data_IF_875977920565
#
_entry.id   IF_875977920565
#
_cell.length_a   1.000
_cell.length_b   1.000
_cell.length_c   1.000
_cell.angle_alpha   90.00
_cell.angle_beta   90.00
_cell.angle_gamma   90.00
#
_symmetry.space_group_name_H-M   'P 1'
#
loop_
_entity.id
_entity.type
_entity.pdbx_description
1 polymer ?
2 non-polymer ?
3 water ?
#
# COMPACT_ATOMS: atom_id res chain seq x y z
N UNK A 1 12.92 11.35 7.01
CA UNK A 1 11.45 11.30 6.67
C UNK A 1 11.14 10.14 5.73
N UNK A 2 9.97 9.54 5.95
CA UNK A 2 9.60 8.26 5.34
C UNK A 2 8.87 8.40 4.02
N UNK A 3 8.29 7.28 3.57
CA UNK A 3 7.44 7.24 2.41
C UNK A 3 6.31 8.22 2.55
N UNK A 4 6.13 9.10 1.57
CA UNK A 4 5.01 10.04 1.54
C UNK A 4 4.27 9.97 0.22
N UNK A 5 3.30 10.87 0.04
CA UNK A 5 2.51 10.92 -1.22
C UNK A 5 3.36 11.30 -2.44
N UNK A 6 4.50 11.93 -2.17
CA UNK A 6 5.44 12.34 -3.19
C UNK A 6 6.09 11.13 -3.82
N UNK A 7 6.26 10.09 -3.04
CA UNK A 7 6.91 8.87 -3.49
C UNK A 7 5.94 7.94 -4.17
N UNK A 8 4.65 8.26 -4.08
CA UNK A 8 3.56 7.42 -4.60
C UNK A 8 3.05 8.03 -5.92
N UNK A 9 3.44 7.43 -7.02
CA UNK A 9 3.07 8.02 -8.31
C UNK A 9 1.72 7.51 -8.76
N UNK A 10 0.98 8.36 -9.46
CA UNK A 10 -0.38 8.05 -9.85
C UNK A 10 -1.33 7.84 -8.66
N UNK A 11 -2.24 6.90 -8.81
CA UNK A 11 -3.09 6.50 -7.72
C UNK A 11 -3.84 7.69 -7.13
N UNK A 12 -4.36 8.54 -8.01
CA UNK A 12 -4.95 9.80 -7.62
C UNK A 12 -6.29 9.62 -6.91
N UNK A 13 -7.11 8.70 -7.38
CA UNK A 13 -8.39 8.42 -6.73
C UNK A 13 -8.21 7.79 -5.34
N UNK A 14 -7.30 6.83 -5.21
CA UNK A 14 -6.97 6.19 -3.93
C UNK A 14 -6.41 7.18 -2.89
N UNK A 15 -5.52 8.09 -3.31
CA UNK A 15 -5.10 9.22 -2.46
C UNK A 15 -6.26 10.07 -1.94
N UNK A 16 -7.21 10.40 -2.82
CA UNK A 16 -8.40 11.11 -2.37
C UNK A 16 -9.18 10.27 -1.36
N UNK A 17 -9.23 8.95 -1.56
CA UNK A 17 -9.98 8.07 -0.67
C UNK A 17 -9.34 7.80 0.72
N UNK A 18 -8.04 7.95 0.89
CA UNK A 18 -7.43 7.70 2.21
C UNK A 18 -7.23 9.00 2.97
N UNK A 19 -7.53 10.10 2.30
CA UNK A 19 -7.51 11.46 2.86
C UNK A 19 -8.21 11.57 4.22
N UNK A 20 -9.43 11.05 4.29
CA UNK A 20 -10.23 11.05 5.51
C UNK A 20 -9.49 10.40 6.69
N UNK A 21 -8.70 9.37 6.41
CA UNK A 21 -7.88 8.73 7.44
C UNK A 21 -6.69 9.61 7.84
N UNK A 22 -6.03 10.26 6.86
CA UNK A 22 -5.01 11.27 7.18
C UNK A 22 -5.60 12.40 8.07
N UNK A 23 -6.77 12.90 7.70
CA UNK A 23 -7.39 13.97 8.46
C UNK A 23 -7.77 13.51 9.87
N UNK A 24 -8.28 12.30 9.97
CA UNK A 24 -8.66 11.78 11.28
C UNK A 24 -7.46 11.64 12.21
N UNK A 25 -6.40 11.00 11.73
CA UNK A 25 -5.19 10.77 12.51
C UNK A 25 -4.52 12.07 12.95
N UNK A 26 -4.58 13.11 12.09
CA UNK A 26 -4.03 14.44 12.42
C UNK A 26 -4.79 15.19 13.55
N UNK A 27 -6.09 14.95 13.68
CA UNK A 27 -6.85 15.46 14.83
C UNK A 27 -8.16 14.71 15.01
N UNK A 28 -8.12 13.61 15.77
CA UNK A 28 -9.36 12.98 16.17
C UNK A 28 -10.22 13.98 16.97
N UNK A 29 -11.33 14.42 16.37
CA UNK A 29 -12.18 15.50 16.93
C UNK A 29 -12.34 16.59 15.88
N UNK A 36 -19.73 13.76 12.13
CA UNK A 36 -19.34 12.69 11.22
C UNK A 36 -19.23 11.35 11.95
N UNK A 37 -18.98 10.30 11.19
CA UNK A 37 -18.81 8.95 11.72
C UNK A 37 -17.32 8.68 11.93
N UNK A 38 -17.01 8.04 13.04
CA UNK A 38 -15.62 7.73 13.40
C UNK A 38 -15.01 6.65 12.50
N UNK A 39 -13.94 7.01 11.78
CA UNK A 39 -13.31 6.04 10.91
C UNK A 39 -12.61 4.96 11.72
N UNK A 40 -12.75 3.71 11.29
CA UNK A 40 -12.00 2.59 11.84
C UNK A 40 -10.90 2.14 10.90
N UNK A 41 -11.15 2.24 9.60
CA UNK A 41 -10.17 1.91 8.59
C UNK A 41 -10.74 1.40 7.28
N UNK A 42 -9.88 0.76 6.47
CA UNK A 42 -10.27 0.35 5.11
C UNK A 42 -9.48 -0.85 4.56
N UNK A 43 -10.12 -1.58 3.65
CA UNK A 43 -9.49 -2.62 2.85
C UNK A 43 -8.93 -2.00 1.54
N UNK A 44 -7.67 -2.25 1.26
CA UNK A 44 -7.05 -1.89 -0.01
C UNK A 44 -7.00 -3.21 -0.80
N UNK A 45 -7.70 -3.26 -1.93
CA UNK A 45 -7.86 -4.48 -2.75
C UNK A 45 -7.22 -4.31 -4.14
N UNK A 46 -6.46 -5.31 -4.59
CA UNK A 46 -5.99 -5.30 -5.97
C UNK A 46 -4.77 -6.17 -6.17
N UNK A 47 -4.29 -6.23 -7.44
CA UNK A 47 -3.17 -7.08 -7.76
C UNK A 47 -1.87 -6.65 -7.08
N UNK A 48 -0.93 -7.58 -6.99
CA UNK A 48 0.33 -7.32 -6.32
C UNK A 48 1.25 -6.31 -7.07
N UNK A 49 2.00 -5.58 -6.25
CA UNK A 49 3.03 -4.67 -6.70
C UNK A 49 2.49 -3.34 -7.13
N UNK A 50 1.26 -3.01 -6.68
CA UNK A 50 0.55 -1.83 -7.23
C UNK A 50 0.44 -0.72 -6.20
N UNK A 51 1.27 -0.79 -5.19
CA UNK A 51 1.40 0.33 -4.28
C UNK A 51 0.50 0.37 -3.05
N UNK A 52 -0.20 -0.72 -2.72
CA UNK A 52 -1.07 -0.77 -1.50
C UNK A 52 -0.27 -0.48 -0.25
N UNK A 53 0.82 -1.19 -0.09
CA UNK A 53 1.70 -0.99 1.06
C UNK A 53 2.33 0.40 1.08
N UNK A 54 2.85 0.82 -0.06
CA UNK A 54 3.40 2.17 -0.24
C UNK A 54 2.37 3.25 0.17
N UNK A 55 1.13 3.12 -0.26
CA UNK A 55 0.09 4.07 0.12
C UNK A 55 -0.19 4.11 1.63
N UNK A 56 -0.29 2.92 2.24
CA UNK A 56 -0.53 2.80 3.69
C UNK A 56 0.61 3.42 4.48
N UNK A 57 1.84 3.21 4.03
CA UNK A 57 2.99 3.92 4.64
C UNK A 57 2.92 5.43 4.49
N UNK A 58 2.50 5.86 3.31
CA UNK A 58 2.37 7.27 2.99
C UNK A 58 1.32 7.96 3.88
N UNK A 59 0.17 7.30 4.07
CA UNK A 59 -0.86 7.79 4.98
C UNK A 59 -0.32 8.03 6.41
N UNK A 60 0.57 7.18 6.90
CA UNK A 60 1.13 7.35 8.23
C UNK A 60 2.05 8.54 8.27
N UNK A 61 2.86 8.68 7.21
CA UNK A 61 3.85 9.75 7.10
C UNK A 61 3.14 11.08 6.98
N UNK A 62 2.07 11.10 6.20
CA UNK A 62 1.34 12.34 5.94
C UNK A 62 0.68 12.86 7.22
N UNK A 63 0.08 11.95 8.00
CA UNK A 63 -0.50 12.25 9.32
C UNK A 63 0.60 12.40 10.36
N UNK A 64 1.79 11.90 10.06
CA UNK A 64 2.89 12.09 10.97
C UNK A 64 2.76 11.15 12.18
N UNK A 65 2.34 9.93 11.93
CA UNK A 65 2.13 9.00 13.05
C UNK A 65 2.88 7.70 12.77
N UNK A 66 3.02 6.86 13.80
CA UNK A 66 3.63 5.55 13.57
C UNK A 66 2.83 4.62 12.67
N UNK A 67 3.59 3.69 12.09
CA UNK A 67 3.11 2.66 11.19
C UNK A 67 3.50 1.34 11.79
N UNK A 68 2.51 0.50 12.11
CA UNK A 68 2.70 -0.77 12.79
C UNK A 68 2.15 -1.88 11.88
N UNK A 69 2.95 -2.86 11.50
CA UNK A 69 2.55 -3.75 10.45
C UNK A 69 2.47 -5.18 10.96
N UNK A 70 1.52 -5.93 10.45
CA UNK A 70 1.51 -7.36 10.65
C UNK A 70 1.24 -8.01 9.31
N UNK A 71 2.04 -9.00 8.95
CA UNK A 71 1.80 -9.77 7.76
C UNK A 71 0.68 -10.77 7.99
N UNK A 72 -0.32 -10.77 7.12
CA UNK A 72 -1.31 -11.84 7.02
C UNK A 72 -0.77 -13.25 7.24
N UNK A 73 0.50 -13.50 6.90
CA UNK A 73 1.14 -14.79 7.19
C UNK A 73 1.67 -14.94 8.66
N UNK A 74 1.18 -14.08 9.55
CA UNK A 74 1.29 -14.28 11.02
C UNK A 74 -0.15 -14.29 11.49
N UNK A 75 -0.79 -15.44 11.29
CA UNK A 75 -2.24 -15.62 11.40
C UNK A 75 -2.49 -17.09 11.14
N UNK A 76 -2.26 -17.48 9.89
CA UNK A 76 -2.48 -18.84 9.40
C UNK A 76 -2.09 -19.78 10.50
N UNK A 77 -3.07 -20.54 11.00
CA UNK A 77 -2.91 -21.31 12.23
C UNK A 77 -2.02 -22.53 12.04
N UNK A 78 -0.72 -22.34 12.27
CA UNK A 78 0.23 -23.47 12.33
C UNK A 78 0.63 -23.72 13.78
N UNK A 79 0.78 -22.65 14.57
CA UNK A 79 1.13 -22.77 16.00
C UNK A 79 -0.03 -22.25 16.87
N UNK A 80 -0.65 -23.17 17.62
CA UNK A 80 -1.84 -22.85 18.41
C UNK A 80 -1.73 -21.65 19.36
N UNK A 81 -2.71 -20.76 19.28
CA UNK A 81 -2.70 -19.54 20.07
C UNK A 81 -1.75 -18.39 19.68
N UNK A 82 -0.76 -18.66 18.83
CA UNK A 82 0.34 -17.72 18.62
C UNK A 82 -0.15 -16.48 17.89
N UNK A 83 -0.94 -16.66 16.85
CA UNK A 83 -1.47 -15.52 16.07
C UNK A 83 -2.33 -14.61 16.92
N UNK A 84 -3.19 -15.20 17.76
CA UNK A 84 -4.07 -14.40 18.65
C UNK A 84 -3.25 -13.54 19.59
N UNK A 85 -2.21 -14.14 20.15
CA UNK A 85 -1.29 -13.46 21.03
C UNK A 85 -0.53 -12.28 20.33
N UNK A 86 -0.10 -12.49 19.10
CA UNK A 86 0.53 -11.41 18.30
C UNK A 86 -0.46 -10.31 17.92
N UNK A 87 -1.67 -10.68 17.53
CA UNK A 87 -2.75 -9.69 17.32
C UNK A 87 -3.01 -8.81 18.54
N UNK A 88 -3.11 -9.43 19.73
CA UNK A 88 -3.33 -8.69 20.94
C UNK A 88 -2.17 -7.72 21.20
N UNK A 89 -0.93 -8.19 21.09
CA UNK A 89 0.25 -7.32 21.32
C UNK A 89 0.23 -6.14 20.36
N UNK A 90 -0.12 -6.40 19.11
CA UNK A 90 -0.17 -5.38 18.06
C UNK A 90 -1.10 -4.25 18.45
N UNK A 91 -2.30 -4.61 18.88
CA UNK A 91 -3.33 -3.62 19.14
C UNK A 91 -3.15 -2.91 20.45
N UNK A 92 -2.46 -3.56 21.39
CA UNK A 92 -2.03 -2.93 22.60
C UNK A 92 -0.91 -1.92 22.32
N UNK A 93 0.11 -2.29 21.55
CA UNK A 93 1.10 -1.30 21.11
C UNK A 93 0.43 -0.13 20.35
N UNK A 94 -0.55 -0.43 19.50
CA UNK A 94 -1.22 0.61 18.70
C UNK A 94 -1.96 1.59 19.60
N UNK A 95 -2.66 1.07 20.60
CA UNK A 95 -3.35 1.98 21.52
C UNK A 95 -2.37 2.84 22.30
N UNK A 96 -1.23 2.28 22.68
CA UNK A 96 -0.25 3.03 23.50
C UNK A 96 0.46 4.11 22.63
N UNK A 97 0.65 3.81 21.36
CA UNK A 97 1.36 4.73 20.44
C UNK A 97 0.42 5.61 19.61
N UNK A 98 -0.87 5.58 19.93
CA UNK A 98 -1.91 6.31 19.18
C UNK A 98 -1.76 7.85 19.24
N UNK A 99 -2.23 8.56 18.22
CA UNK A 99 -2.78 8.06 16.94
C UNK A 99 -1.76 7.33 16.04
N UNK A 100 -2.21 6.32 15.32
CA UNK A 100 -1.28 5.56 14.50
C UNK A 100 -2.04 4.68 13.54
N UNK A 101 -1.29 4.10 12.59
CA UNK A 101 -1.80 3.16 11.60
C UNK A 101 -1.35 1.77 11.98
N UNK A 102 -2.29 0.82 11.90
CA UNK A 102 -2.02 -0.60 11.96
C UNK A 102 -2.27 -1.14 10.56
N UNK A 103 -1.27 -1.77 9.97
CA UNK A 103 -1.38 -2.26 8.58
C UNK A 103 -1.33 -3.78 8.55
N UNK A 104 -2.36 -4.41 8.02
CA UNK A 104 -2.33 -5.86 7.86
C UNK A 104 -2.14 -6.17 6.40
N UNK A 105 -0.98 -6.67 6.10
CA UNK A 105 -0.56 -6.90 4.76
C UNK A 105 -1.02 -8.25 4.28
N UNK A 106 -1.84 -8.27 3.24
CA UNK A 106 -2.06 -9.50 2.49
C UNK A 106 -2.64 -10.71 3.19
N UNK A 107 -3.87 -10.64 3.74
CA UNK A 107 -4.75 -11.82 3.53
C UNK A 107 -5.12 -11.92 2.03
N UNK A 127 -11.40 -19.92 13.95
CA UNK A 127 -10.39 -18.96 13.49
C UNK A 127 -9.91 -18.09 14.66
N UNK A 128 -9.20 -18.69 15.61
CA UNK A 128 -8.65 -17.97 16.77
C UNK A 128 -7.98 -16.65 16.44
N UNK A 129 -7.08 -16.65 15.45
CA UNK A 129 -6.35 -15.43 15.08
C UNK A 129 -7.29 -14.41 14.44
N UNK A 130 -8.21 -14.88 13.58
CA UNK A 130 -9.16 -13.96 12.94
C UNK A 130 -10.16 -13.46 13.95
N UNK A 131 -10.72 -14.37 14.75
CA UNK A 131 -11.61 -13.95 15.83
C UNK A 131 -10.99 -12.93 16.81
N UNK A 132 -9.73 -13.10 17.17
CA UNK A 132 -9.05 -12.09 17.96
C UNK A 132 -9.00 -10.71 17.24
N UNK A 133 -8.67 -10.71 15.95
CA UNK A 133 -8.69 -9.46 15.19
C UNK A 133 -10.09 -8.81 15.17
N UNK A 134 -11.12 -9.59 14.91
CA UNK A 134 -12.48 -9.10 15.00
C UNK A 134 -12.82 -8.56 16.37
N UNK A 135 -12.29 -9.18 17.44
CA UNK A 135 -12.47 -8.68 18.84
C UNK A 135 -11.74 -7.33 19.00
N UNK A 136 -10.51 -7.22 18.56
CA UNK A 136 -9.80 -5.93 18.66
C UNK A 136 -10.54 -4.81 17.94
N UNK A 137 -11.04 -5.13 16.75
CA UNK A 137 -11.80 -4.18 15.96
C UNK A 137 -13.15 -3.79 16.58
N UNK A 138 -13.95 -4.78 16.92
CA UNK A 138 -15.22 -4.50 17.59
C UNK A 138 -15.02 -3.72 18.88
N UNK A 139 -13.88 -3.96 19.54
CA UNK A 139 -13.54 -3.28 20.79
C UNK A 139 -13.02 -1.87 20.62
N UNK A 140 -12.72 -1.47 19.38
CA UNK A 140 -12.30 -0.09 19.08
C UNK A 140 -13.45 0.88 19.29
N UNK A 141 -13.30 1.77 20.27
CA UNK A 141 -14.26 2.85 20.47
C UNK A 141 -13.73 4.19 19.98
N UNK A 142 -14.45 5.25 20.31
CA UNK A 142 -14.10 6.67 20.05
C UNK A 142 -12.73 7.11 20.57
N UNK A 143 -12.29 6.49 21.66
CA UNK A 143 -11.14 6.89 22.45
C UNK A 143 -9.82 6.29 21.94
N UNK A 144 -9.90 5.28 21.06
CA UNK A 144 -8.72 4.51 20.62
C UNK A 144 -7.76 5.21 19.61
N UNK A 145 -8.29 5.97 18.65
CA UNK A 145 -7.49 6.71 17.67
C UNK A 145 -6.50 5.86 16.82
N UNK A 146 -6.95 4.67 16.42
CA UNK A 146 -6.18 3.78 15.57
C UNK A 146 -6.96 3.64 14.27
N UNK A 147 -6.24 3.58 13.15
CA UNK A 147 -6.85 3.29 11.87
C UNK A 147 -6.23 1.99 11.43
N UNK A 148 -7.06 1.06 10.99
CA UNK A 148 -6.61 -0.23 10.49
C UNK A 148 -6.72 -0.18 8.97
N UNK A 149 -5.56 -0.28 8.30
CA UNK A 149 -5.52 -0.49 6.85
C UNK A 149 -5.14 -1.96 6.59
N UNK A 150 -5.97 -2.63 5.80
CA UNK A 150 -5.74 -4.02 5.48
C UNK A 150 -5.65 -4.16 3.97
N UNK A 151 -4.66 -4.86 3.49
CA UNK A 151 -4.54 -5.10 2.06
C UNK A 151 -4.72 -6.57 1.73
N UNK A 152 -5.12 -6.84 0.49
CA UNK A 152 -5.35 -8.18 -0.04
C UNK A 152 -5.42 -8.23 -1.59
N UNK A 153 -5.00 -9.36 -2.15
CA UNK A 153 -5.18 -9.65 -3.59
C UNK A 153 -6.49 -10.41 -3.86
N UNK A 154 -7.19 -10.78 -2.80
CA UNK A 154 -8.29 -11.72 -2.89
C UNK A 154 -9.63 -11.00 -2.74
N UNK A 155 -10.43 -10.96 -3.80
CA UNK A 155 -11.69 -10.17 -3.79
C UNK A 155 -12.76 -10.68 -2.81
N UNK A 156 -12.76 -11.96 -2.53
CA UNK A 156 -13.84 -12.47 -1.74
C UNK A 156 -13.67 -12.05 -0.27
N UNK A 157 -12.59 -11.37 0.07
CA UNK A 157 -12.46 -10.76 1.39
C UNK A 157 -13.54 -9.70 1.59
N UNK A 158 -14.01 -9.11 0.49
CA UNK A 158 -15.12 -8.17 0.54
C UNK A 158 -16.41 -8.80 1.13
N UNK A 159 -16.56 -10.11 1.00
CA UNK A 159 -17.77 -10.74 1.41
C UNK A 159 -17.77 -11.19 2.90
N UNK A 160 -16.61 -11.14 3.56
CA UNK A 160 -16.44 -11.78 4.84
C UNK A 160 -16.58 -10.87 6.04
N UNK A 161 -16.07 -11.33 7.19
CA UNK A 161 -16.32 -10.65 8.47
C UNK A 161 -15.62 -9.30 8.65
N UNK A 162 -14.57 -9.04 7.87
CA UNK A 162 -13.85 -7.76 8.05
C UNK A 162 -14.62 -6.59 7.49
N UNK A 163 -15.61 -6.86 6.64
CA UNK A 163 -16.39 -5.79 6.05
C UNK A 163 -17.79 -5.69 6.61
N UNK A 164 -18.05 -6.29 7.78
CA UNK A 164 -19.35 -6.15 8.40
C UNK A 164 -19.41 -4.85 9.19
N UNK A 165 -20.64 -4.36 9.42
CA UNK A 165 -20.91 -3.13 10.16
C UNK A 165 -20.08 -3.02 11.43
N UNK A 166 -19.40 -1.89 11.57
CA UNK A 166 -18.57 -1.66 12.75
C UNK A 166 -17.14 -2.10 12.58
N UNK A 167 -16.76 -2.59 11.39
CA UNK A 167 -15.38 -3.05 11.21
C UNK A 167 -14.68 -2.18 10.19
N UNK A 168 -14.08 -2.76 9.12
CA UNK A 168 -13.48 -1.92 8.09
C UNK A 168 -14.64 -1.21 7.39
N UNK A 169 -14.49 0.10 7.23
CA UNK A 169 -15.58 0.96 6.73
C UNK A 169 -15.90 0.79 5.24
N UNK A 170 -14.85 0.65 4.42
CA UNK A 170 -14.89 0.82 2.97
C UNK A 170 -13.77 -0.02 2.42
N UNK A 171 -13.76 -0.25 1.13
CA UNK A 171 -12.57 -0.70 0.43
C UNK A 171 -12.19 0.28 -0.68
N UNK A 172 -10.95 0.15 -1.13
CA UNK A 172 -10.45 0.93 -2.25
C UNK A 172 -9.82 -0.06 -3.21
N UNK A 173 -10.31 -0.12 -4.46
CA UNK A 173 -9.69 -0.97 -5.44
C UNK A 173 -8.54 -0.24 -6.13
N UNK A 174 -7.35 -0.84 -6.04
CA UNK A 174 -6.14 -0.36 -6.72
C UNK A 174 -5.73 -1.34 -7.82
N UNK A 175 -5.89 -0.92 -9.07
CA UNK A 175 -5.62 -1.79 -10.22
C UNK A 175 -4.22 -1.54 -10.78
N UNK A 176 -3.85 -2.34 -11.79
CA UNK A 176 -2.60 -2.11 -12.51
C UNK A 176 -2.64 -0.70 -13.08
N UNK A 177 -1.49 -0.07 -13.16
CA UNK A 177 -1.49 1.33 -13.56
C UNK A 177 -1.92 1.54 -15.04
N UNK A 178 -2.70 2.59 -15.30
CA UNK A 178 -3.04 3.06 -16.65
C UNK A 178 -1.82 3.65 -17.33
N UNK A 179 -1.93 4.04 -18.59
CA UNK A 179 -0.76 4.56 -19.32
C UNK A 179 -0.12 5.76 -18.64
N UNK A 180 -0.96 6.73 -18.26
CA UNK A 180 -0.53 7.93 -17.58
C UNK A 180 0.11 7.63 -16.24
N UNK A 181 -0.58 6.83 -15.41
CA UNK A 181 0.01 6.33 -14.16
C UNK A 181 1.36 5.69 -14.43
N UNK A 182 1.46 4.83 -15.42
CA UNK A 182 2.77 4.29 -15.76
C UNK A 182 3.81 5.36 -16.10
N UNK A 183 3.41 6.39 -16.83
CA UNK A 183 4.32 7.49 -17.08
C UNK A 183 4.87 8.04 -15.76
N UNK A 184 3.95 8.31 -14.84
CA UNK A 184 4.32 8.91 -13.57
C UNK A 184 5.22 8.01 -12.74
N UNK A 185 4.92 6.72 -12.71
CA UNK A 185 5.75 5.75 -11.96
C UNK A 185 7.16 5.68 -12.57
N UNK A 186 7.25 5.63 -13.91
CA UNK A 186 8.57 5.64 -14.54
C UNK A 186 9.32 6.89 -14.13
N UNK A 187 8.66 8.04 -14.21
CA UNK A 187 9.32 9.30 -13.87
C UNK A 187 9.80 9.34 -12.41
N UNK A 188 8.93 8.91 -11.47
CA UNK A 188 9.31 8.84 -10.07
C UNK A 188 10.57 8.00 -9.84
N UNK A 189 10.63 6.83 -10.43
CA UNK A 189 11.78 5.98 -10.21
C UNK A 189 13.02 6.42 -11.01
N UNK A 190 12.83 6.95 -12.22
CA UNK A 190 13.99 7.50 -12.92
C UNK A 190 14.61 8.63 -12.08
N UNK A 191 13.79 9.43 -11.40
CA UNK A 191 14.29 10.51 -10.54
C UNK A 191 14.85 10.06 -9.18
N UNK A 192 14.31 8.98 -8.60
CA UNK A 192 14.83 8.47 -7.32
C UNK A 192 16.25 7.98 -7.49
N UNK A 193 16.48 7.38 -8.67
CA UNK A 193 17.75 6.78 -9.05
C UNK A 193 18.66 7.81 -9.71
N UNK A 194 18.32 9.08 -9.56
CA UNK A 194 19.14 10.21 -10.09
C UNK A 194 19.32 10.22 -11.61
N UNK A 195 18.37 9.59 -12.30
CA UNK A 195 18.34 9.55 -13.76
C UNK A 195 17.26 10.50 -14.25
N UNK A 196 17.35 11.75 -13.80
CA UNK A 196 16.29 12.72 -14.09
C UNK A 196 16.40 13.28 -15.50
N UNK A 197 17.62 13.38 -16.04
CA UNK A 197 17.85 14.01 -17.33
C UNK A 197 17.11 13.29 -18.44
N UNK A 198 16.17 13.99 -19.07
CA UNK A 198 15.31 13.40 -20.09
C UNK A 198 14.40 12.29 -19.63
N UNK A 199 14.22 12.12 -18.32
CA UNK A 199 13.25 11.13 -17.81
C UNK A 199 11.85 11.34 -18.39
N UNK A 200 11.44 12.61 -18.51
CA UNK A 200 10.13 12.93 -19.08
C UNK A 200 10.10 12.71 -20.62
N UNK A 201 11.25 12.81 -21.26
CA UNK A 201 11.34 12.51 -22.71
C UNK A 201 11.04 11.06 -22.96
N UNK A 202 11.55 10.19 -22.09
CA UNK A 202 11.42 8.74 -22.27
C UNK A 202 10.13 8.13 -21.67
N UNK A 203 9.55 8.80 -20.68
CA UNK A 203 8.46 8.22 -19.88
C UNK A 203 7.27 7.83 -20.72
N UNK A 204 7.02 8.59 -21.78
CA UNK A 204 5.84 8.39 -22.60
C UNK A 204 5.89 7.04 -23.30
N UNK A 205 7.00 6.77 -23.97
CA UNK A 205 7.19 5.47 -24.64
C UNK A 205 7.34 4.30 -23.68
N UNK A 206 7.99 4.51 -22.53
CA UNK A 206 8.17 3.42 -21.56
C UNK A 206 6.80 2.97 -21.09
N UNK A 207 5.91 3.94 -20.85
CA UNK A 207 4.50 3.68 -20.57
C UNK A 207 3.77 2.92 -21.68
N UNK A 208 3.95 3.35 -22.95
CA UNK A 208 3.34 2.67 -24.09
C UNK A 208 3.84 1.26 -24.22
N UNK A 209 5.05 1.00 -23.76
CA UNK A 209 5.65 -0.31 -23.90
C UNK A 209 5.25 -1.25 -22.76
N UNK A 210 4.62 -0.75 -21.71
CA UNK A 210 4.50 -1.55 -20.48
C UNK A 210 3.06 -1.89 -20.01
N UNK A 211 2.13 -2.15 -20.95
CA UNK A 211 0.80 -2.56 -20.51
C UNK A 211 0.80 -3.80 -19.64
N UNK A 212 0.02 -3.75 -18.59
CA UNK A 212 -0.09 -4.88 -17.67
C UNK A 212 1.08 -4.95 -16.71
N UNK A 213 2.04 -4.03 -16.77
CA UNK A 213 3.11 -3.97 -15.76
C UNK A 213 2.59 -3.30 -14.47
N UNK A 214 3.06 -3.76 -13.33
CA UNK A 214 2.75 -3.14 -12.05
C UNK A 214 3.82 -2.07 -11.73
N UNK A 215 3.58 -1.26 -10.69
CA UNK A 215 4.58 -0.30 -10.25
C UNK A 215 5.86 -0.99 -9.83
N UNK A 216 5.73 -2.20 -9.32
CA UNK A 216 6.91 -2.97 -8.93
C UNK A 216 7.74 -3.38 -10.15
N UNK A 217 7.08 -3.89 -11.19
CA UNK A 217 7.67 -4.24 -12.44
C UNK A 217 8.38 -3.05 -13.02
N UNK A 218 7.71 -1.90 -13.00
CA UNK A 218 8.31 -0.66 -13.49
C UNK A 218 9.53 -0.27 -12.65
N UNK A 219 9.42 -0.35 -11.31
CA UNK A 219 10.63 -0.10 -10.49
C UNK A 219 11.79 -1.06 -10.80
N UNK A 220 11.47 -2.31 -11.09
CA UNK A 220 12.52 -3.29 -11.38
C UNK A 220 13.22 -2.96 -12.72
N UNK A 221 12.46 -2.57 -13.74
CA UNK A 221 13.05 -2.14 -15.04
C UNK A 221 14.05 -1.01 -14.87
N UNK A 222 13.64 0.05 -14.16
CA UNK A 222 14.48 1.20 -13.92
C UNK A 222 15.75 0.84 -13.15
N UNK A 223 15.59 0.05 -12.08
CA UNK A 223 16.72 -0.35 -11.28
C UNK A 223 17.67 -1.29 -11.97
N UNK A 224 17.14 -2.24 -12.74
CA UNK A 224 17.97 -3.08 -13.58
C UNK A 224 18.78 -2.25 -14.59
N UNK A 225 18.17 -1.21 -15.16
CA UNK A 225 18.87 -0.27 -16.06
C UNK A 225 19.85 0.64 -15.30
N UNK A 226 19.57 0.97 -14.04
CA UNK A 226 20.57 1.67 -13.21
C UNK A 226 21.79 0.74 -12.95
N UNK A 227 21.52 -0.55 -12.83
CA UNK A 227 22.57 -1.57 -12.66
C UNK A 227 23.16 -2.09 -13.99
N UNK A 228 23.54 -1.17 -14.87
CA UNK A 228 24.10 -1.53 -16.16
C UNK A 228 24.67 -0.25 -16.76
N UNK A 237 25.31 9.99 -17.13
CA UNK A 237 25.34 9.44 -15.75
C UNK A 237 23.99 9.61 -15.07
N UNK A 238 23.40 10.81 -15.20
CA UNK A 238 22.06 11.10 -14.72
C UNK A 238 21.00 10.99 -15.84
N UNK A 239 21.23 10.07 -16.76
CA UNK A 239 20.26 9.79 -17.81
C UNK A 239 20.09 8.29 -18.07
N UNK A 240 18.85 7.89 -18.32
CA UNK A 240 18.50 6.50 -18.59
C UNK A 240 19.21 5.97 -19.84
N UNK A 241 19.68 4.72 -19.77
CA UNK A 241 20.08 3.94 -20.94
C UNK A 241 18.83 3.30 -21.56
N UNK A 242 18.22 4.02 -22.49
CA UNK A 242 16.89 3.71 -22.96
C UNK A 242 16.85 2.40 -23.70
N UNK A 243 17.81 2.19 -24.56
CA UNK A 243 17.85 0.97 -25.37
C UNK A 243 17.94 -0.30 -24.55
N UNK A 244 18.60 -0.22 -23.40
CA UNK A 244 18.63 -1.33 -22.45
C UNK A 244 17.30 -1.45 -21.72
N UNK A 245 16.75 -0.33 -21.24
CA UNK A 245 15.44 -0.38 -20.62
C UNK A 245 14.48 -1.11 -21.55
N UNK A 246 14.50 -0.75 -22.83
CA UNK A 246 13.57 -1.31 -23.80
C UNK A 246 13.77 -2.82 -23.89
N UNK A 247 15.01 -3.27 -24.00
CA UNK A 247 15.33 -4.70 -23.91
C UNK A 247 14.70 -5.40 -22.70
N UNK A 248 14.86 -4.84 -21.51
CA UNK A 248 14.30 -5.47 -20.30
C UNK A 248 12.77 -5.48 -20.26
N UNK A 249 12.14 -4.50 -20.91
CA UNK A 249 10.68 -4.44 -20.97
C UNK A 249 10.14 -5.62 -21.80
N UNK A 250 10.81 -5.88 -22.94
CA UNK A 250 10.43 -6.99 -23.84
C UNK A 250 10.76 -8.37 -23.22
N UNK A 251 11.85 -8.46 -22.44
CA UNK A 251 12.12 -9.68 -21.66
C UNK A 251 11.04 -9.90 -20.62
N UNK A 252 10.75 -8.86 -19.85
CA UNK A 252 9.74 -8.94 -18.79
C UNK A 252 8.32 -9.12 -19.28
N UNK A 253 8.06 -8.75 -20.53
CA UNK A 253 6.74 -8.95 -21.13
C UNK A 253 6.34 -10.45 -21.18
N UNK A 254 7.31 -11.31 -21.47
CA UNK A 254 7.09 -12.76 -21.43
C UNK A 254 6.79 -13.20 -19.98
N UNK A 255 7.80 -13.13 -19.11
CA UNK A 255 7.62 -13.43 -17.69
C UNK A 255 8.36 -12.40 -16.83
N UNK A 256 7.64 -11.79 -15.89
CA UNK A 256 8.22 -10.70 -15.10
C UNK A 256 9.10 -11.16 -13.93
X LIG B 1 1.43 -4.06 -2.99
X LIG B 1 1.33 -3.62 -1.51
X LIG B 1 0.27 -3.56 -3.71
X LIG B 1 1.58 -5.49 -3.44
X LIG B 1 4.01 -2.70 -2.84
X LIG B 1 3.88 -1.45 -2.07
X LIG B 1 4.68 -3.92 -2.26
X LIG B 1 2.62 -3.05 -3.48
X LIG B 1 4.89 -2.39 -4.21
X LIG B 1 6.26 -2.79 -4.34
X LIG B 1 7.07 -1.60 -4.91
X LIG B 1 6.65 -1.26 -6.26
X LIG B 1 6.92 -0.29 -4.16
X LIG B 1 7.70 -0.22 -2.97
X LIG B 1 7.42 0.71 -5.23
X LIG B 1 8.88 0.75 -5.30
X LIG B 1 6.83 0.13 -6.51
X LIG B 1 5.52 0.75 -6.77
X LIG B 1 4.34 0.15 -6.86
X LIG B 1 3.35 1.06 -7.06
X LIG B 1 3.95 2.26 -7.12
X LIG B 1 3.50 3.62 -7.36
X LIG B 1 2.16 3.82 -7.53
X LIG B 1 4.38 4.61 -7.33
X LIG B 1 5.69 4.36 -7.17
X LIG B 1 6.20 3.13 -7.00
X LIG B 1 5.36 2.07 -6.93
#
# INVERSE_FOLDING_TARGET
MGVSFKDVAGMHEAKLEVREFVDYLKSPERFLQLGAKVPKGALLLGPPGCGKTLLAKAVATEAQVPFLAMAGAEFVEVIGGLGAARVRSLFKEARARAPCIVYIDEIDAVGKKRSTTMSGFSNTEEEQTLNQLLVEMDGMGTTDHVIVLASTNRADILDGALMRPGRLDRHVFIDLPTLQERREIFEQHLKSLKLTQSSTFYSQRLAELTPGFSGADIANICNEAALHAAREGHTSVHTLNFEYAVERVLAGTAKKSKILSK
ADP PB O1B O2B O3B PA O1A O2A O3A O5' C5' C4' O4' C3' O3' C2' O2' C1' N9 C8 N7 C5 C6 N6 N1 C2 N3 C4
#
